data_IF_751023861590
#
_entry.id   IF_751023861590
#
_cell.length_a   1.000
_cell.length_b   1.000
_cell.length_c   1.000
_cell.angle_alpha   90.00
_cell.angle_beta   90.00
_cell.angle_gamma   90.00
#
_symmetry.space_group_name_H-M   'P 1'
#
loop_
_entity.id
_entity.type
_entity.pdbx_description
1 polymer ?
#
# COMPACT_ATOMS: atom_id res chain seq x y z
N UNK A 1 -11.39 -17.36 -11.52
CA UNK A 1 -12.48 -16.15 -11.35
C UNK A 1 -12.18 -14.94 -11.83
N UNK A 2 -13.25 -14.53 -12.54
CA UNK A 2 -12.98 -13.07 -13.31
C UNK A 2 -14.30 -11.69 -12.63
N UNK A 3 -13.44 -10.81 -11.89
CA UNK A 3 -14.28 -9.86 -11.15
C UNK A 3 -13.85 -8.33 -11.63
N UNK A 4 -14.82 -7.80 -10.95
CA UNK A 4 -14.35 -6.22 -11.08
C UNK A 4 -13.85 -5.85 -9.81
N UNK A 5 -14.51 -5.49 -9.08
CA UNK A 5 -14.14 -5.17 -7.56
C UNK A 5 -14.04 -6.46 -6.38
N UNK A 6 -13.19 -6.69 -5.43
CA UNK A 6 -13.19 -7.37 -4.44
C UNK A 6 -13.07 -6.67 -3.47
N UNK A 7 -14.06 -6.55 -2.24
CA UNK A 7 -14.14 -5.37 -1.32
C UNK A 7 -14.25 -6.53 0.32
N UNK A 8 -13.70 -6.03 1.57
CA UNK A 8 -13.94 -7.17 2.35
C UNK A 8 -15.95 -6.55 3.16
N UNK A 9 -16.51 -7.09 3.62
CA UNK A 9 -18.12 -6.74 3.86
C UNK A 9 -17.73 -5.73 5.15
N UNK A 10 -16.58 -5.47 5.91
CA UNK A 10 -16.50 -4.18 6.59
C UNK A 10 -15.07 -3.63 6.42
N UNK A 11 -14.63 -2.67 6.66
CA UNK A 11 -13.73 -1.47 6.60
C UNK A 11 -12.78 -2.20 7.45
N UNK A 12 -11.55 -2.46 7.18
CA UNK A 12 -10.31 -2.56 8.17
C UNK A 12 -11.03 -3.53 9.19
N UNK A 13 -11.41 -4.80 8.80
CA UNK A 13 -11.56 -5.89 9.89
C UNK A 13 -11.34 -7.06 9.13
N UNK A 14 -11.06 -7.27 7.97
CA UNK A 14 -10.36 -8.92 7.60
C UNK A 14 -9.15 -8.62 6.72
N UNK A 15 -8.44 -9.46 7.33
CA UNK A 15 -7.04 -9.68 6.04
C UNK A 15 -6.99 -10.64 4.83
N UNK A 16 -6.13 -9.88 3.86
CA UNK A 16 -5.94 -11.08 2.96
C UNK A 16 -4.56 -12.01 3.44
N UNK A 17 -4.71 -13.15 3.27
CA UNK A 17 -3.97 -14.16 3.99
C UNK A 17 -3.74 -13.97 5.65
N UNK A 18 -2.33 -15.04 5.91
CA UNK A 18 -2.08 -14.61 7.34
C UNK A 18 -0.49 -15.59 6.88
N UNK A 19 0.15 -14.72 8.72
CA UNK A 19 1.62 -14.97 8.61
C UNK A 19 1.91 -16.32 8.44
N UNK A 20 1.17 -17.82 8.35
CA UNK A 20 1.38 -18.81 7.76
C UNK A 20 0.75 -19.27 6.51
N UNK A 21 0.25 -18.37 6.06
CA UNK A 21 -0.64 -18.84 4.62
C UNK A 21 -0.61 -17.60 4.07
N UNK A 22 0.12 -16.79 3.46
CA UNK A 22 0.96 -16.15 2.37
C UNK A 22 0.43 -16.52 0.90
N UNK A 23 0.14 -15.14 0.83
CA UNK A 23 0.05 -15.09 -1.34
C UNK A 23 1.77 -15.02 -1.92
N UNK A 24 1.68 -15.86 -3.04
CA UNK A 24 2.92 -15.90 -3.63
C UNK A 24 3.47 -14.81 -4.09
N UNK A 25 2.48 -13.88 -4.64
CA UNK A 25 3.14 -12.65 -5.32
C UNK A 25 1.72 -12.09 -5.10
N UNK A 26 1.72 -10.72 -5.58
CA UNK A 26 0.61 -9.63 -5.69
C UNK A 26 1.02 -9.16 -6.68
N UNK A 27 0.21 -9.22 -7.90
CA UNK A 27 0.01 -8.36 -9.31
C UNK A 27 -0.81 -7.14 -9.19
N UNK A 28 -0.08 -5.81 -8.97
CA UNK A 28 -1.02 -4.62 -9.08
C UNK A 28 -0.42 -3.71 -9.94
N UNK A 29 -0.95 -2.64 -10.18
CA UNK A 29 -0.48 -1.29 -10.58
C UNK A 29 -0.10 -0.48 -9.79
N UNK A 30 -1.25 0.33 -8.55
CA UNK A 30 -0.85 0.99 -7.89
C UNK A 30 -1.32 0.33 -6.46
N UNK A 31 -0.59 0.75 -5.33
CA UNK A 31 -0.35 0.19 -3.67
C UNK A 31 -0.96 1.05 -3.09
N UNK A 32 -2.04 1.11 -2.54
CA UNK A 32 -2.72 2.22 -2.23
C UNK A 32 -3.14 1.71 -0.53
N UNK A 33 -2.61 2.73 0.25
CA UNK A 33 -2.12 2.19 2.18
C UNK A 33 -3.20 3.58 2.46
N UNK A 34 -3.77 3.01 3.36
CA UNK A 34 -4.82 4.24 4.82
C UNK A 34 -4.73 3.42 6.06
N UNK A 35 -4.81 4.03 6.94
CA UNK A 35 -4.99 3.65 8.26
C UNK A 35 -6.26 4.99 8.55
N UNK A 36 -6.42 5.53 7.95
CA UNK A 36 -7.69 6.43 8.52
C UNK A 36 -8.62 5.82 9.48
N UNK A 37 -8.93 6.28 10.50
CA UNK A 37 -9.95 5.98 11.37
C UNK A 37 -9.07 5.38 12.49
N UNK A 38 -7.76 5.05 12.16
CA UNK A 38 -6.86 4.38 13.25
C UNK A 38 -5.46 4.76 13.13
N UNK A 39 -4.76 4.30 14.23
CA UNK A 39 -3.31 4.93 14.24
C UNK A 39 -1.78 3.86 14.02
N UNK A 40 -1.15 4.52 13.37
CA UNK A 40 0.19 3.78 13.50
C UNK A 40 1.17 3.47 14.61
N UNK A 41 1.75 2.94 15.04
CA UNK A 41 2.36 2.11 15.96
C UNK A 41 3.71 2.63 16.66
N UNK A 42 3.98 3.92 15.49
CA UNK A 42 5.25 4.81 15.64
C UNK A 42 5.28 6.04 16.03
N UNK A 43 4.49 6.80 15.56
CA UNK A 43 3.53 8.28 16.32
C UNK A 43 2.46 8.65 16.08
N UNK A 44 1.79 7.26 16.66
CA UNK A 44 0.08 7.54 16.54
C UNK A 44 -0.63 8.32 16.05
N UNK A 45 -0.10 8.61 14.67
CA UNK A 45 -1.03 9.15 13.51
C UNK A 45 -1.63 8.20 12.16
N UNK A 46 -2.49 8.83 12.00
CA UNK A 46 -3.15 7.99 10.39
C UNK A 46 -2.45 8.91 9.29
N UNK A 47 -1.97 7.40 8.00
CA UNK A 47 -1.79 8.65 7.00
C UNK A 47 -2.26 7.91 5.42
N UNK A 48 -2.27 8.43 4.49
CA UNK A 48 -2.84 8.20 3.34
C UNK A 48 -1.41 8.08 2.14
N UNK A 49 -1.45 6.74 1.64
CA UNK A 49 -0.11 6.95 0.34
C UNK A 49 -0.57 6.22 -0.68
N UNK A 50 0.14 6.23 -1.76
CA UNK A 50 -0.11 5.66 -3.03
C UNK A 50 1.48 5.22 -3.54
N UNK A 51 1.67 4.10 -3.49
CA UNK A 51 3.23 3.44 -3.90
C UNK A 51 3.14 3.15 -5.46
N UNK A 52 3.85 3.51 -6.40
CA UNK A 52 3.13 3.89 -7.81
C UNK A 52 4.59 3.81 -8.66
N UNK A 53 4.60 2.82 -9.63
CA UNK A 53 6.17 2.45 -10.50
C UNK A 53 6.53 3.72 -11.42
N UNK A 54 7.47 4.29 -11.44
CA UNK A 54 8.33 4.59 -12.97
C UNK A 54 8.71 4.11 -13.79
N UNK A 55 9.65 4.79 -15.11
CA UNK A 55 10.03 3.96 -15.53
C UNK A 55 11.87 3.48 -14.90
N UNK A 56 11.95 4.74 -14.69
CA UNK A 56 13.42 4.77 -13.38
C UNK A 56 13.57 4.42 -12.07
N UNK A 57 12.13 4.34 -11.54
CA UNK A 57 11.81 4.94 -9.84
C UNK A 57 10.62 4.34 -9.46
N UNK A 58 10.39 3.88 -8.19
CA UNK A 58 9.41 3.94 -7.51
C UNK A 58 9.24 5.07 -6.53
N UNK A 59 8.06 5.44 -6.48
CA UNK A 59 7.50 6.72 -5.85
C UNK A 59 6.49 6.20 -4.80
N UNK A 60 6.28 7.28 -3.96
CA UNK A 60 5.52 7.19 -2.46
C UNK A 60 4.64 8.83 -3.09
N UNK A 61 2.98 8.48 -2.97
CA UNK A 61 2.53 10.08 -2.62
C UNK A 61 2.33 9.69 -1.74
N UNK A 62 2.55 11.02 -0.96
CA UNK A 62 1.55 11.36 0.37
C UNK A 62 0.00 12.15 0.19
N UNK A 63 -0.94 10.93 -0.31
CA UNK A 63 -2.01 12.11 -0.50
C UNK A 63 -2.90 12.62 0.25
N UNK A 64 -2.48 12.82 1.82
CA UNK A 64 -3.14 13.99 2.80
C UNK A 64 -2.59 15.87 2.31
N UNK A 65 -0.88 15.24 1.55
CA UNK A 65 -0.21 16.92 1.42
C UNK A 65 -0.18 16.94 0.38
N UNK A 66 -0.61 15.94 -0.64
CA UNK A 66 0.14 15.53 -1.94
C UNK A 66 1.63 15.71 -2.39
N UNK A 67 2.63 15.73 -1.30
CA UNK A 67 3.75 15.57 -1.16
C UNK A 67 3.98 14.48 -2.27
N UNK A 68 5.03 14.39 -2.78
CA UNK A 68 5.37 13.22 -3.96
C UNK A 68 7.12 12.95 -3.61
N UNK A 69 7.65 11.39 -3.46
CA UNK A 69 8.69 11.35 -3.14
C UNK A 69 9.34 10.47 -3.98
N UNK A 70 10.33 10.26 -3.89
CA UNK A 70 11.09 8.86 -4.79
C UNK A 70 12.07 8.49 -3.54
N UNK A 71 11.69 6.58 -4.03
CA UNK A 71 12.69 5.93 -3.08
C UNK A 71 14.03 5.91 -3.35
N UNK A 72 15.01 6.02 -2.43
CA UNK A 72 16.53 5.97 -2.80
C UNK A 72 16.69 4.70 -2.93
N UNK A 73 17.18 4.00 -3.87
CA UNK A 73 16.95 2.81 -4.40
C UNK A 73 19.15 2.80 -4.71
N UNK A 74 19.58 1.54 -3.98
CA UNK A 74 21.21 1.04 -4.44
C UNK A 74 20.63 -0.24 -5.29
N UNK A 75 21.31 -0.31 -6.48
CA UNK A 75 21.60 -1.32 -7.47
C UNK A 75 22.76 -2.23 -6.44
N UNK A 76 22.11 -3.56 -6.77
CA UNK A 76 23.25 -4.66 -5.92
C UNK A 76 23.87 -5.49 -6.91
N UNK A 77 23.39 -5.36 -8.53
CA UNK A 77 24.55 -5.84 -9.41
C UNK A 77 24.28 -5.31 -11.00
#
# INVERSE_FOLDING_TARGET
MQTRDIYPESNNSYSLGTNAKRWANIHTNDLNLSNEGSTNDVDGTWGQYTIQEGEDNLYLINKRSGKKYKFLLQEVS
#
